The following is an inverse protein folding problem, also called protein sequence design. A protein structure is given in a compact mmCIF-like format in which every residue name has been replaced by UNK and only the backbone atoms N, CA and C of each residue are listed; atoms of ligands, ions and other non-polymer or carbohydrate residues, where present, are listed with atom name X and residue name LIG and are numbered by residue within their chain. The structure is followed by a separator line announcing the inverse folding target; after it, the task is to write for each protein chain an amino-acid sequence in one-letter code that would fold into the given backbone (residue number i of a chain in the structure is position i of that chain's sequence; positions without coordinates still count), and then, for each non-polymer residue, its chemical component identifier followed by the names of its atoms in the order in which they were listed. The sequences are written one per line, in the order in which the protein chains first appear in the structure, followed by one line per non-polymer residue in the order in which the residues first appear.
data_IF_292068344097
#
_entry.id   IF_292068344097
#
_cell.length_a   1.000
_cell.length_b   1.000
_cell.length_c   1.000
_cell.angle_alpha   90.00
_cell.angle_beta   90.00
_cell.angle_gamma   90.00
#
_symmetry.space_group_name_H-M   'P 1'
#
loop_
_entity.id
_entity.type
_entity.pdbx_description
1 polymer ?
#
# COMPACT_ATOMS: atom_id res chain seq x y z
N UNK A 1 11.62 11.85 11.32
CA UNK A 1 11.40 10.54 10.20
C UNK A 1 10.79 11.56 9.02
N UNK A 2 10.63 10.23 7.65
CA UNK A 2 9.99 10.54 6.77
C UNK A 2 9.28 9.42 6.21
N UNK A 3 8.23 10.04 5.46
CA UNK A 3 6.70 8.91 4.90
C UNK A 3 6.85 8.74 3.65
N UNK A 4 7.39 7.40 3.54
CA UNK A 4 7.19 7.05 2.28
C UNK A 4 5.78 6.33 1.73
N UNK A 5 4.81 6.81 0.31
CA UNK A 5 3.50 5.97 0.31
C UNK A 5 3.78 4.57 -0.97
N UNK A 6 4.09 3.78 -0.83
CA UNK A 6 4.42 2.77 -1.85
C UNK A 6 3.41 3.03 -3.31
N UNK A 7 3.51 2.95 -4.48
CA UNK A 7 3.16 3.66 -5.70
C UNK A 7 2.39 1.96 -6.17
N UNK A 8 1.03 1.70 -6.79
CA UNK A 8 0.36 0.69 -7.38
C UNK A 8 -0.18 1.19 -8.57
N UNK A 9 -0.46 2.29 -9.07
CA UNK A 9 -1.38 2.99 -9.97
C UNK A 9 -2.66 3.44 -9.46
N UNK A 10 -2.09 3.55 -8.40
CA UNK A 10 -3.56 4.13 -7.20
C UNK A 10 -3.75 5.40 -7.55
N UNK A 11 -3.79 6.07 -8.32
CA UNK A 11 -4.15 7.62 -9.11
C UNK A 11 -5.48 7.34 -9.14
N UNK A 12 -6.35 8.64 -9.46
CA UNK A 12 -7.75 8.86 -9.34
C UNK A 12 -8.37 9.76 -10.74
N UNK A 13 -9.53 9.78 -10.92
CA UNK A 13 -9.99 10.58 -12.66
C UNK A 13 -10.27 12.04 -11.73
N UNK A 14 -9.40 12.76 -12.64
CA UNK A 14 -9.82 14.44 -12.57
C UNK A 14 -11.31 14.53 -12.85
N UNK A 15 -12.07 13.87 -13.93
CA UNK A 15 -13.71 14.24 -14.08
C UNK A 15 -14.72 13.04 -13.44
N UNK A 16 -13.98 12.24 -12.40
CA UNK A 16 -15.16 12.41 -11.94
C UNK A 16 -16.70 12.75 -11.58
N UNK A 17 -17.17 12.07 -11.70
CA UNK A 17 -18.99 12.55 -11.46
C UNK A 17 -19.60 11.78 -10.36
N UNK A 18 -18.97 11.97 -8.77
CA UNK A 18 -19.77 11.41 -7.47
C UNK A 18 -20.91 10.77 -7.51
N UNK A 19 -22.34 11.33 -8.18
CA UNK A 19 -23.77 11.35 -8.96
C UNK A 19 -24.03 10.23 -9.78
N UNK A 20 -23.40 10.06 -10.37
CA UNK A 20 -23.51 9.03 -11.35
C UNK A 20 -22.55 8.00 -11.70
N UNK A 21 -21.08 8.17 -10.92
CA UNK A 21 -20.14 7.31 -10.67
C UNK A 21 -19.27 6.90 -11.87
N UNK A 22 -19.28 7.99 -12.86
CA UNK A 22 -18.75 7.72 -14.15
C UNK A 22 -17.41 8.71 -14.35
N UNK A 23 -16.78 8.44 -15.02
CA UNK A 23 -14.85 9.00 -15.43
C UNK A 23 -15.07 8.58 -16.86
N UNK A 24 -14.10 9.52 -17.60
CA UNK A 24 -13.59 8.86 -18.72
C UNK A 24 -11.99 8.81 -19.14
N UNK A 25 -11.08 8.51 -20.24
CA UNK A 25 -10.43 8.32 -20.33
C UNK A 25 -9.14 7.35 -19.51
N UNK A 26 -7.61 7.40 -19.50
CA UNK A 26 -6.65 6.79 -18.45
C UNK A 26 -5.57 8.00 -18.33
N UNK A 27 -4.63 7.45 -18.05
CA UNK A 27 -3.42 7.72 -17.32
C UNK A 27 -4.11 9.24 -17.53
N UNK A 28 -3.81 10.19 -18.94
CA UNK A 28 -3.95 11.17 -19.11
C UNK A 28 -5.03 11.88 -18.55
N UNK A 29 -6.14 11.74 -17.86
CA UNK A 29 -6.70 12.47 -16.78
C UNK A 29 -6.43 11.82 -15.20
N UNK A 30 -4.90 10.90 -15.10
CA UNK A 30 -4.94 10.41 -13.96
C UNK A 30 -4.74 12.05 -13.16
N UNK A 31 -4.77 11.73 -11.46
CA UNK A 31 -4.41 12.94 -11.09
C UNK A 31 -3.89 11.66 -9.33
N UNK A 32 -2.91 12.28 -8.58
CA UNK A 32 -1.88 11.90 -7.97
C UNK A 32 -2.86 12.53 -6.58
N UNK A 33 -1.88 11.88 -5.73
CA UNK A 33 -2.99 12.54 -3.82
C UNK A 33 -1.80 13.54 -3.77
N UNK A 34 -0.79 13.90 -4.26
CA UNK A 34 0.08 15.19 -4.17
C UNK A 34 -0.33 16.42 -4.93
N UNK A 35 -1.33 15.81 -6.09
CA UNK A 35 -1.68 17.34 -6.93
C UNK A 35 -3.12 17.58 -6.36
N UNK A 36 -3.74 16.65 -5.12
CA UNK A 36 -4.98 17.10 -4.86
C UNK A 36 -4.82 17.86 -3.11
N UNK A 37 -3.86 17.41 -2.31
CA UNK A 37 -3.24 18.09 -0.90
C UNK A 37 -2.53 19.01 -0.88
N UNK A 38 -2.42 20.14 -0.94
CA UNK A 38 -1.07 20.69 -0.20
C UNK A 38 -1.31 21.35 0.91
N UNK A 39 0.03 21.06 1.56
CA UNK A 39 1.19 19.96 1.34
C UNK A 39 0.53 18.89 0.78
N UNK A 40 1.71 17.50 0.06
CA UNK A 40 1.44 17.07 -0.30
C UNK A 40 1.53 15.70 1.30
N UNK A 41 0.60 14.79 0.89
CA UNK A 41 0.15 13.37 1.92
C UNK A 41 1.54 12.75 2.42
N UNK A 42 2.83 12.94 2.41
CA UNK A 42 3.72 12.50 2.39
C UNK A 42 5.03 12.67 1.56
N UNK A 43 6.26 12.13 2.48
CA UNK A 43 7.64 12.81 2.25
C UNK A 43 8.43 12.52 0.57
N UNK A 44 7.82 11.01 0.30
CA UNK A 44 8.22 9.98 -0.76
C UNK A 44 7.46 9.42 -1.08
N UNK A 45 7.99 8.73 -2.30
CA UNK A 45 7.50 7.65 -3.37
C UNK A 45 8.05 6.22 -3.44
N UNK A 46 7.71 5.29 -3.15
CA UNK A 46 8.04 4.01 -3.34
C UNK A 46 7.91 3.27 -4.51
N UNK A 47 8.28 3.12 -5.52
CA UNK A 47 7.84 2.44 -6.83
C UNK A 47 8.95 1.05 -6.89
N UNK A 48 7.89 0.09 -6.76
CA UNK A 48 8.46 -1.42 -7.09
C UNK A 48 8.61 -1.73 -8.19
N UNK A 49 9.88 -2.07 -8.46
CA UNK A 49 9.96 -2.98 -10.27
C UNK A 49 9.34 -3.71 -10.46
N UNK A 50 8.90 -4.49 -9.86
CA UNK A 50 7.87 -5.64 -10.07
C UNK A 50 6.83 -4.88 -10.55
N UNK A 51 6.30 -3.83 -10.70
CA UNK A 51 5.37 -3.11 -11.19
C UNK A 51 5.68 -2.94 -12.88
N UNK A 52 6.78 -3.37 -13.25
CA UNK A 52 6.82 -3.25 -14.74
C UNK A 52 6.92 -4.54 -15.11
N UNK A 53 6.56 -5.21 -14.46
CA UNK A 53 6.23 -7.06 -14.83
C UNK A 53 4.67 -7.17 -14.67
N UNK A 54 4.03 -6.49 -13.64
CA UNK A 54 2.10 -6.60 -13.84
C UNK A 54 1.73 -6.07 -14.00
N UNK A 55 1.97 -4.30 -14.07
CA UNK A 55 0.99 -3.37 -14.43
C UNK A 55 1.42 -2.40 -15.38
N UNK A 56 2.63 -2.42 -15.27
CA UNK A 56 3.18 -1.26 -16.62
C UNK A 56 3.79 -1.68 -17.28
N UNK A 57 4.07 -1.85 -18.35
CA UNK A 57 4.95 -1.59 -19.59
C UNK A 57 6.63 -1.24 -19.94
N UNK A 58 7.65 -1.47 -20.06
CA UNK A 58 8.64 -0.52 -20.09
C UNK A 58 9.02 -0.60 -21.77
N UNK A 59 8.73 0.58 -21.95
CA UNK A 59 8.88 0.66 -23.65
C UNK A 59 10.56 0.87 -24.07
N UNK A 60 11.23 0.84 -25.12
CA UNK A 60 12.11 1.51 -25.67
C UNK A 60 12.14 2.11 -26.55
N UNK A 61 12.51 3.54 -26.28
CA UNK A 61 12.36 4.71 -27.40
C UNK A 61 13.81 5.43 -27.28
N UNK A 62 14.45 5.31 -28.42
CA UNK A 62 15.76 5.28 -28.75
C UNK A 62 17.29 4.37 -27.54
N UNK A 63 16.73 3.65 -27.36
CA UNK A 63 17.39 3.06 -26.36
C UNK A 63 16.97 2.24 -25.10
N UNK A 64 16.64 3.83 -24.84
CA UNK A 64 16.03 4.11 -23.06
C UNK A 64 14.78 3.65 -22.42
N UNK A 65 14.76 3.06 -21.56
CA UNK A 65 13.13 2.62 -20.98
C UNK A 65 12.34 3.87 -20.62
N UNK A 66 11.45 3.73 -21.19
CA UNK A 66 10.09 4.62 -20.70
C UNK A 66 9.05 3.98 -20.19
N UNK A 67 7.80 4.72 -19.29
CA UNK A 67 7.43 4.51 -18.71
C UNK A 67 5.98 5.36 -19.33
N UNK A 68 5.14 5.01 -20.01
CA UNK A 68 3.70 5.39 -20.68
C UNK A 68 4.39 6.51 -21.63
N UNK A 69 5.93 6.76 -22.09
CA UNK A 69 6.15 7.84 -22.97
C UNK A 69 7.06 8.50 -21.73
N UNK A 70 6.82 8.52 -20.94
CA UNK A 70 7.84 9.20 -20.54
C UNK A 70 9.41 8.55 -19.78
N UNK A 71 10.61 9.56 -20.12
CA UNK A 71 11.94 9.02 -19.67
C UNK A 71 12.63 8.87 -18.56
N UNK A 72 11.53 9.91 -17.51
CA UNK A 72 11.89 10.12 -16.11
C UNK A 72 10.52 9.57 -15.02
N UNK A 73 11.35 8.89 -14.32
CA UNK A 73 10.07 8.67 -13.12
C UNK A 73 9.56 9.47 -12.37
N UNK A 74 10.04 11.23 -12.20
CA UNK A 74 9.63 12.27 -11.82
C UNK A 74 8.75 12.99 -12.40
N UNK A 75 8.23 12.87 -14.04
CA UNK A 75 7.58 13.37 -14.70
C UNK A 75 6.23 12.61 -14.80
N UNK A 76 7.02 10.83 -14.87
CA UNK A 76 5.50 10.52 -14.70
C UNK A 76 4.52 10.50 -13.83
N UNK A 77 5.19 11.11 -12.43
CA UNK A 77 4.65 11.01 -11.32
C UNK A 77 4.05 12.54 -11.08
N UNK A 78 4.41 13.05 -11.91
CA UNK A 78 4.15 14.69 -12.41
C UNK A 78 4.53 15.04 -10.82
N UNK A 79 5.62 15.38 -10.43
CA UNK A 79 6.51 15.76 -9.73
C UNK A 79 7.78 16.67 -10.01
N UNK A 80 7.50 17.70 -11.25
CA UNK A 80 8.03 18.46 -11.48
C UNK A 80 8.68 20.00 -10.54
N UNK A 81 7.36 20.17 -9.92
CA UNK A 81 6.69 21.17 -8.68
C UNK A 81 7.29 20.52 -7.72
N UNK A 82 7.41 19.99 -7.45
CA UNK A 82 7.67 19.53 -5.87
C UNK A 82 9.31 18.23 -5.71
N UNK A 83 10.30 19.07 -5.94
CA UNK A 83 11.53 18.62 -6.30
C UNK A 83 11.91 18.03 -4.46
N UNK A 84 11.16 18.41 -3.43
CA UNK A 84 10.98 17.70 -2.32
C UNK A 84 10.55 16.05 -2.23
N UNK A 85 9.85 15.76 -3.08
CA UNK A 85 9.53 14.58 -2.50
C UNK A 85 10.33 13.70 -3.20
N UNK A 86 10.71 12.68 -2.69
CA UNK A 86 12.26 12.04 -3.15
C UNK A 86 10.98 10.44 -3.60
N UNK A 87 11.81 9.70 -4.70
CA UNK A 87 11.29 8.96 -5.49
C UNK A 87 12.39 7.55 -4.85
N UNK A 88 11.98 6.31 -4.57
CA UNK A 88 12.88 5.19 -4.29
C UNK A 88 12.30 3.94 -4.91
N UNK A 89 13.66 3.46 -5.60
CA UNK A 89 12.99 2.29 -6.37
C UNK A 89 12.85 0.87 -5.26
N UNK A 90 12.01 0.58 -5.08
CA UNK A 90 12.29 -1.41 -4.35
C UNK A 90 12.29 -2.22 -5.84
N UNK A 91 13.01 -3.14 -5.35
CA UNK A 91 13.30 -4.85 -6.30
C UNK A 91 12.05 -5.17 -6.92
N UNK A 92 11.17 -5.48 -5.58
CA UNK A 92 10.04 -6.04 -5.68
C UNK A 92 9.64 -7.33 -5.46
N UNK A 93 10.88 -7.78 -4.06
CA UNK A 93 10.86 -8.92 -3.64
C UNK A 93 9.53 -9.62 -3.27
N UNK A 94 8.30 -8.89 -3.20
CA UNK A 94 6.99 -10.05 -2.44
C UNK A 94 6.47 -10.54 -3.74
N UNK A 95 7.05 -10.15 -4.89
CA UNK A 95 6.28 -10.28 -6.53
C UNK A 95 7.12 -11.87 -6.68
N UNK A 96 7.97 -12.16 -6.43
CA UNK A 96 9.22 -13.45 -6.50
C UNK A 96 9.34 -14.44 -5.19
N UNK A 97 8.52 -14.09 -4.30
CA UNK A 97 9.19 -14.83 -2.65
C UNK A 97 9.04 -15.91 -2.83
N UNK A 98 7.53 -16.58 -3.54
CA UNK A 98 8.25 -18.16 -3.83
C UNK A 98 8.94 -18.53 -4.70
N UNK A 99 9.83 -18.04 -5.13
CA UNK A 99 10.14 -18.33 -6.22
C UNK A 99 12.08 -18.68 -5.15
N UNK A 100 12.74 -19.34 -6.06
CA UNK A 100 14.27 -19.78 -5.63
C UNK A 100 15.24 -18.41 -5.51
N UNK A 101 14.89 -17.81 -6.75
CA UNK A 101 16.11 -16.49 -7.19
C UNK A 101 15.15 -15.18 -7.45
N UNK A 102 15.33 -14.25 -7.39
CA UNK A 102 15.27 -13.24 -8.05
C UNK A 102 14.58 -13.12 -9.42
N UNK A 103 13.84 -12.82 -9.88
CA UNK A 103 13.03 -12.20 -11.26
C UNK A 103 13.52 -10.96 -11.86
N UNK A 104 14.69 -9.92 -11.29
CA UNK A 104 15.58 -9.23 -11.67
C UNK A 104 16.85 -9.43 -11.54
N UNK A 105 17.73 -9.03 -12.48
CA UNK A 105 19.09 -8.79 -12.27
C UNK A 105 19.56 -7.93 -11.80
N UNK A 106 20.86 -7.92 -11.10
CA UNK A 106 21.44 -6.72 -10.59
C UNK A 106 22.06 -5.69 -11.90
N UNK A 107 22.00 -5.83 -12.87
CA UNK A 107 22.17 -4.95 -14.05
C UNK A 107 21.24 -4.38 -14.17
N UNK A 108 19.92 -4.68 -14.55
CA UNK A 108 18.44 -4.56 -14.86
C UNK A 108 17.96 -3.45 -14.05
N UNK A 109 18.12 -3.95 -12.20
CA UNK A 109 18.11 -2.98 -11.40
C UNK A 109 18.76 -1.66 -11.73
N UNK A 110 19.93 -2.12 -11.89
CA UNK A 110 20.96 -0.32 -11.71
C UNK A 110 20.26 0.19 -13.12
N UNK A 111 19.80 -0.54 -13.90
CA UNK A 111 19.87 0.32 -15.22
C UNK A 111 18.59 1.27 -15.18
N UNK A 112 17.33 0.26 -15.13
CA UNK A 112 16.32 0.77 -14.93
C UNK A 112 15.96 1.92 -13.54
N UNK A 113 16.79 1.71 -12.87
CA UNK A 113 17.07 3.70 -11.65
C UNK A 113 17.57 4.20 -12.27
N UNK A 114 18.81 4.20 -13.30
CA UNK A 114 19.26 4.98 -13.79
C UNK A 114 18.40 5.53 -15.10
N UNK A 115 18.53 4.53 -16.00
CA UNK A 115 17.48 5.38 -17.25
C UNK A 115 16.04 6.24 -16.54
N UNK A 116 15.50 5.48 -15.91
CA UNK A 116 14.68 6.37 -15.70
C UNK A 116 14.36 7.59 -14.40
N UNK A 117 15.50 8.15 -13.78
CA UNK A 117 16.13 8.93 -12.97
C UNK A 117 15.54 8.61 -11.50
N UNK A 118 15.91 7.73 -11.21
CA UNK A 118 15.28 7.56 -9.62
C UNK A 118 16.42 8.19 -8.57
N UNK A 119 15.59 8.35 -7.34
CA UNK A 119 16.67 9.38 -6.48
C UNK A 119 16.95 8.17 -5.53
N UNK A 120 16.78 7.25 -5.64
CA UNK A 120 17.30 6.06 -4.92
C UNK A 120 17.30 5.19 -5.17
N UNK A 121 17.75 3.79 -5.17
CA UNK A 121 17.35 2.42 -5.62
C UNK A 121 18.03 1.94 -4.78
N UNK A 122 16.92 0.64 -4.32
CA UNK A 122 17.50 -0.33 -3.45
C UNK A 122 17.79 -1.51 -4.29
N UNK A 123 18.47 -2.06 -3.56
CA UNK A 123 19.93 -3.35 -4.13
C UNK A 123 18.60 -4.93 -4.10
N UNK A 124 19.04 -5.44 -5.55
CA UNK A 124 18.08 -6.75 -5.40
C UNK A 124 18.61 -7.80 -4.38
N UNK A 125 17.13 -7.97 -3.82
CA UNK A 125 17.19 -9.20 -2.40
C UNK A 125 16.32 -10.19 -2.88
N UNK A 126 16.38 -10.64 -1.97
CA UNK A 126 15.33 -11.89 -1.37
C UNK A 126 14.45 -11.99 0.24
N UNK A 127 13.27 -12.00 -0.06
CA UNK A 127 13.14 -11.93 1.28
C UNK A 127 13.16 -13.30 1.91
N UNK A 128 13.32 -13.36 3.14
CA UNK A 128 13.93 -14.47 4.16
C UNK A 128 12.17 -14.78 4.84
N UNK A 129 11.45 -15.20 4.18
CA UNK A 129 9.92 -16.07 4.36
C UNK A 129 9.76 -17.08 4.81
N UNK A 130 9.68 -17.05 6.04
CA UNK A 130 9.30 -18.59 6.78
C UNK A 130 8.43 -19.46 6.20
N UNK A 131 7.52 -19.23 5.53
CA UNK A 131 6.46 -19.75 4.96
C UNK A 131 6.65 -19.50 2.75
N UNK A 132 6.63 -20.41 2.06
CA UNK A 132 6.37 -19.86 0.82
C UNK A 132 5.12 -20.74 0.07
N UNK A 133 4.95 -21.01 -1.08
CA UNK A 133 3.46 -21.44 -1.42
C UNK A 133 4.69 -21.85 -3.15
N UNK A 134 4.60 -23.52 -3.10
CA UNK A 134 5.36 -23.74 -4.58
C UNK A 134 4.02 -24.93 -5.15
N UNK A 135 4.93 -24.73 -6.31
CA UNK A 135 4.14 -26.06 -7.05
C UNK A 135 4.44 -27.51 -6.50
N UNK A 136 3.85 -28.56 -6.86
CA UNK A 136 4.63 -30.00 -7.23
C UNK A 136 6.15 -30.23 -7.69
N UNK A 137 6.43 -29.68 -8.78
CA UNK A 137 7.28 -29.95 -9.45
C UNK A 137 8.26 -28.93 -8.78
N UNK A 138 7.97 -27.89 -8.32
CA UNK A 138 9.19 -26.87 -7.39
C UNK A 138 9.91 -27.53 -5.89
N UNK A 139 8.99 -28.61 -5.52
CA UNK A 139 8.90 -29.01 -4.47
C UNK A 139 10.80 -29.25 -3.93
N UNK A 140 11.35 -29.83 -4.93
CA UNK A 140 12.79 -30.85 -4.62
C UNK A 140 13.61 -29.57 -4.98
N UNK A 141 13.07 -28.30 -5.20
CA UNK A 141 14.35 -27.57 -4.92
C UNK A 141 14.54 -26.52 -3.93
N UNK A 142 13.74 -26.66 -3.06
CA UNK A 142 14.01 -26.32 -2.01
C UNK A 142 14.28 -27.39 -0.13
N UNK A 143 15.14 -26.45 0.32
CA UNK A 143 14.96 -26.99 1.97
C UNK A 143 13.75 -26.41 2.49
N UNK A 144 13.23 -27.41 3.45
CA UNK A 144 11.83 -27.39 4.18
C UNK A 144 12.00 -28.11 5.37
N UNK A 145 11.25 -27.53 6.59
CA UNK A 145 10.87 -28.25 7.74
C UNK A 145 9.17 -28.30 7.99
N UNK A 146 8.84 -28.08 6.88
CA UNK A 146 6.86 -29.05 6.74
C UNK A 146 6.11 -28.48 5.72
N UNK A 147 5.66 -28.98 5.45
CA UNK A 147 4.60 -29.25 3.86
C UNK A 147 3.15 -29.05 4.50
N UNK A 148 1.93 -28.59 3.77
CA UNK A 148 0.75 -28.20 4.08
C UNK A 148 0.20 -28.19 2.60
N UNK A 149 -0.26 -29.14 2.12
CA UNK A 149 -1.20 -29.07 0.43
C UNK A 149 -2.52 -27.97 1.12
N UNK A 150 -2.49 -27.19 0.02
CA UNK A 150 -4.11 -26.06 0.10
C UNK A 150 -4.81 -26.44 -1.84
N UNK A 151 -5.86 -25.68 -1.83
CA UNK A 151 -6.10 -25.53 -3.10
C UNK A 151 -5.25 -24.54 -4.04
N UNK A 152 -4.43 -23.94 -3.33
CA UNK A 152 -3.57 -22.60 -4.54
C UNK A 152 -2.20 -23.11 -4.06
N UNK A 153 -1.89 -24.50 -4.02
CA UNK A 153 -0.57 -25.05 -4.21
C UNK A 153 0.25 -25.65 -2.38
N UNK A 154 1.15 -26.24 -2.65
CA UNK A 154 1.94 -26.69 -1.14
C UNK A 154 2.93 -25.59 -0.53
N UNK A 155 2.25 -25.19 0.73
CA UNK A 155 3.03 -24.45 1.55
C UNK A 155 3.89 -24.65 1.91
N UNK A 156 5.33 -24.74 2.12
CA UNK A 156 6.12 -24.77 2.61
C UNK A 156 6.92 -24.07 3.48
N UNK A 157 7.46 -24.64 4.98
CA UNK A 157 7.99 -23.91 5.86
C UNK A 157 9.37 -24.05 5.63
N UNK A 158 10.45 -23.21 4.97
CA UNK A 158 11.46 -22.91 4.64
C UNK A 158 12.87 -23.16 6.09
N UNK A 159 13.50 -24.70 5.83
CA UNK A 159 14.74 -24.45 6.64
C UNK A 159 15.74 -22.71 7.16
N UNK A 160 16.36 -23.04 7.57
CA UNK A 160 17.11 -22.34 8.18
C UNK A 160 18.50 -22.43 6.74
N UNK A 161 18.74 -23.40 6.35
CA UNK A 161 19.74 -23.11 5.06
C UNK A 161 18.91 -22.54 4.20
N UNK A 162 17.97 -22.53 3.42
CA UNK A 162 17.15 -21.95 2.53
C UNK A 162 16.96 -20.55 2.79
N UNK A 163 16.76 -19.92 4.49
CA UNK A 163 16.69 -18.54 4.83
C UNK A 163 17.80 -18.10 4.51
N UNK A 164 19.03 -18.88 4.55
CA UNK A 164 20.47 -18.47 5.56
C UNK A 164 21.01 -17.98 3.26
N UNK A 165 20.64 -18.93 2.79
CA UNK A 165 20.68 -19.08 1.46
C UNK A 165 20.07 -17.42 0.85
N UNK A 166 18.89 -17.37 0.88
CA UNK A 166 18.01 -16.10 0.58
C UNK A 166 18.79 -14.73 1.07
N UNK A 167 19.28 -15.16 2.56
CA UNK A 167 20.28 -13.72 2.73
C UNK A 167 21.68 -13.33 2.22
N UNK A 168 22.08 -14.39 2.04
CA UNK A 168 23.81 -14.81 1.56
C UNK A 168 23.24 -14.09 -0.32
N UNK A 169 22.73 -14.72 -0.99
CA UNK A 169 22.33 -14.10 -2.05
C UNK A 169 21.94 -12.46 -2.26
N UNK A 170 21.13 -11.98 -1.30
CA UNK A 170 20.77 -10.44 -0.81
C UNK A 170 22.07 -9.49 -0.48
N UNK A 171 22.88 -10.19 -0.29
CA UNK A 171 24.41 -9.52 0.34
C UNK A 171 25.32 -9.55 -0.73
N UNK A 172 25.28 -10.66 -1.32
CA UNK A 172 25.87 -10.64 -2.63
C UNK A 172 25.45 -10.13 -4.00
N UNK A 173 24.29 -9.75 -4.18
CA UNK A 173 23.73 -8.98 -5.10
C UNK A 173 23.92 -7.30 -4.78
N UNK A 174 23.47 -7.08 -2.99
CA UNK A 174 23.68 -5.89 -2.65
C UNK A 174 25.41 -5.50 -3.07
N UNK A 175 26.46 -6.07 -3.09
CA UNK A 175 27.90 -5.53 -3.44
C UNK A 175 27.86 -5.16 -4.60
N UNK A 176 27.81 -6.44 -5.69
CA UNK A 176 27.52 -6.34 -6.99
C UNK A 176 26.83 -4.92 -7.33
N UNK A 177 26.19 -4.87 -6.46
CA UNK A 177 24.68 -3.65 -7.24
C UNK A 177 25.41 -1.95 -6.96
N UNK A 178 26.14 -2.06 -5.41
CA UNK A 178 26.80 -0.66 -5.25
C UNK A 178 28.08 -0.77 -6.07
N UNK A 179 28.42 -1.52 -6.26
CA UNK A 179 29.98 -1.56 -7.64
C UNK A 179 29.61 -0.73 -8.91
N UNK A 180 28.51 -0.60 -9.20
CA UNK A 180 26.94 -0.30 -10.96
C UNK A 180 26.36 0.65 -10.26
N UNK A 181 25.99 0.75 -9.25
CA UNK A 181 25.18 2.33 -9.16
C UNK A 181 25.70 2.70 -9.55
N UNK A 182 24.95 3.68 -10.20
CA UNK A 182 25.50 4.99 -10.93
C UNK A 182 24.07 5.87 -11.08
N UNK A 183 23.96 7.24 -11.28
CA UNK A 183 22.82 7.87 -11.20
C UNK A 183 22.04 8.03 -10.58
N UNK A 184 22.10 7.53 -9.33
CA UNK A 184 21.27 7.38 -8.15
C UNK A 184 21.55 7.43 -7.00
N UNK A 185 20.57 7.19 -5.48
CA UNK A 185 21.66 6.72 -4.61
C UNK A 185 21.14 5.20 -3.94
N UNK A 186 22.49 4.76 -4.10
CA UNK A 186 21.93 3.15 -3.84
C UNK A 186 21.66 2.57 -2.35
N UNK A 187 20.83 2.11 -2.02
CA UNK A 187 20.26 1.57 -0.69
C UNK A 187 20.57 0.13 -0.17
N UNK A 188 20.93 -0.46 0.45
CA UNK A 188 21.31 -1.65 0.98
C UNK A 188 20.47 -2.14 1.42
N UNK A 189 19.60 -3.56 0.76
CA UNK A 189 18.33 -4.36 1.47
C UNK A 189 18.99 -5.25 2.00
N UNK A 190 18.80 -5.29 3.77
CA UNK A 190 19.21 -6.34 4.46
C UNK A 190 17.67 -7.05 4.36
N UNK A 191 18.06 -8.53 4.73
CA UNK A 191 17.56 -9.18 5.19
C UNK A 191 17.53 -9.85 6.21
N UNK A 192 16.52 -10.81 7.00
CA UNK A 192 16.88 -11.88 8.00
C UNK A 192 16.07 -12.44 8.08
N UNK A 193 15.95 -13.88 9.38
CA UNK A 193 15.46 -14.71 10.00
C UNK A 193 15.06 -14.55 11.21
N UNK A 194 16.06 -13.90 11.71
CA UNK A 194 16.02 -13.66 13.84
C UNK A 194 16.42 -12.09 13.90
N UNK A 195 16.79 -11.62 14.85
CA UNK A 195 17.68 -10.81 15.33
C UNK A 195 19.08 -10.58 15.00
N UNK A 196 19.63 -11.43 15.25
CA UNK A 196 21.15 -11.55 14.72
C UNK A 196 21.60 -11.88 13.48
N UNK A 197 20.70 -12.37 12.56
CA UNK A 197 21.18 -12.29 11.08
C UNK A 197 20.40 -11.04 10.56
N UNK A 198 19.36 -10.13 11.14
CA UNK A 198 18.83 -8.62 10.35
C UNK A 198 20.51 -7.99 11.25
N UNK A 199 21.23 -8.26 12.22
CA UNK A 199 21.76 -6.76 12.90
C UNK A 199 23.75 -7.77 11.82
N UNK A 200 23.73 -8.70 11.51
CA UNK A 200 24.83 -8.91 10.49
C UNK A 200 24.56 -8.58 9.03
N UNK A 201 23.21 -8.99 8.72
CA UNK A 201 23.21 -8.26 7.39
C UNK A 201 23.56 -7.10 7.13
N UNK A 202 23.00 -6.28 8.05
CA UNK A 202 22.97 -4.50 8.59
C UNK A 202 24.51 -4.19 8.67
N UNK A 203 25.34 -4.92 9.18
CA UNK A 203 26.70 -4.54 9.63
C UNK A 203 27.49 -4.98 8.28
N UNK A 204 27.28 -5.99 7.48
CA UNK A 204 28.16 -6.26 6.35
C UNK A 204 27.52 -5.57 5.33
N UNK A 205 26.14 -4.99 5.08
CA UNK A 205 26.16 -3.88 3.67
C UNK A 205 26.98 -2.60 4.36
N UNK A 206 26.82 -1.79 5.82
CA UNK A 206 27.40 -0.93 6.00
C UNK A 206 28.83 -0.97 5.86
N UNK A 207 29.74 -2.11 5.92
CA UNK A 207 31.20 -2.42 6.14
C UNK A 207 31.30 -2.65 4.66
N UNK A 208 30.60 -2.63 3.74
CA UNK A 208 30.37 -2.63 2.29
C UNK A 208 30.77 -1.18 1.98
N UNK A 209 29.81 -0.34 2.58
CA UNK A 209 30.15 1.08 2.09
C UNK A 209 28.92 1.85 2.01
N UNK A 210 28.18 0.60 2.28
CA UNK A 210 25.97 1.17 2.22
C UNK A 210 26.26 2.13 3.49
N UNK A 211 25.87 3.74 3.08
CA UNK A 211 25.66 4.57 3.82
C UNK A 211 23.98 4.91 4.06
N UNK A 212 23.21 4.07 3.06
CA UNK A 212 21.59 3.83 3.67
C UNK A 212 20.93 2.55 3.65
N UNK A 213 20.51 2.13 3.94
CA UNK A 213 20.27 0.90 4.77
C UNK A 213 18.53 0.89 4.64
N UNK A 214 17.82 -0.47 3.20
CA UNK A 214 16.56 -0.65 3.63
C UNK A 214 16.60 -1.97 4.35
N UNK A 215 15.58 -1.98 5.49
CA UNK A 215 15.07 -3.20 6.34
C UNK A 215 13.73 -3.67 5.99
N UNK A 216 14.02 -5.18 5.01
CA UNK A 216 13.06 -5.71 4.70
C UNK A 216 12.39 -7.27 5.35
N UNK A 217 11.31 -7.75 4.74
CA UNK A 217 10.94 -8.86 5.41
C UNK A 217 10.22 -8.57 6.87
N UNK A 218 10.28 -7.44 7.27
CA UNK A 218 9.47 -7.42 8.18
C UNK A 218 8.01 -6.92 8.62
N UNK A 219 7.46 -7.25 7.35
CA UNK A 219 6.08 -7.11 7.09
C UNK A 219 5.09 -8.09 7.96
N UNK A 220 5.24 -9.79 7.81
CA UNK A 220 5.05 -9.94 8.42
C UNK A 220 5.30 -10.31 10.28
N UNK A 221 6.53 -10.22 10.37
CA UNK A 221 6.57 -9.52 11.96
C UNK A 221 5.67 -8.80 13.04
N UNK A 222 6.04 -9.35 14.30
CA UNK A 222 5.08 -8.69 15.18
C UNK A 222 5.88 -7.22 15.32
N UNK A 223 5.01 -6.87 16.17
CA UNK A 223 5.45 -5.39 16.64
C UNK A 223 6.53 -5.49 17.87
N UNK A 224 7.12 -6.78 18.84
CA UNK A 224 7.74 -7.10 19.62
C UNK A 224 9.08 -7.41 19.61
N UNK A 225 9.01 -8.04 18.14
CA UNK A 225 10.10 -8.46 16.76
C UNK A 225 11.04 -7.27 16.41
N UNK A 226 10.00 -6.04 16.18
CA UNK A 226 10.33 -5.21 15.23
C UNK A 226 10.75 -4.60 16.15
N UNK A 227 10.43 -4.19 17.55
CA UNK A 227 11.20 -2.94 18.38
C UNK A 227 12.45 -3.49 19.20
N UNK A 228 12.18 -4.82 19.65
CA UNK A 228 13.97 -5.89 19.98
C UNK A 228 14.93 -5.74 18.86
N UNK A 229 14.33 -5.77 17.69
CA UNK A 229 15.46 -5.47 16.18
C UNK A 229 16.13 -3.85 16.60
N UNK A 230 15.22 -3.08 16.19
CA UNK A 230 15.30 -1.61 16.32
C UNK A 230 16.54 -1.82 17.30
N UNK A 231 16.03 -2.02 18.80
CA UNK A 231 16.82 -1.53 19.57
C UNK A 231 17.96 -2.23 19.93
N UNK A 232 18.58 -3.53 19.20
CA UNK A 232 19.64 -3.94 19.08
C UNK A 232 20.47 -3.70 17.93
N UNK A 233 19.98 -3.13 17.04
CA UNK A 233 20.58 -1.93 15.83
C UNK A 233 21.63 -1.09 16.47
N UNK A 234 20.65 -0.67 17.47
CA UNK A 234 21.02 0.64 18.45
C UNK A 234 22.08 0.45 18.94
N UNK A 235 21.53 -0.29 20.13
CA UNK A 235 22.88 -0.89 20.91
C UNK A 235 24.19 -1.09 19.78
N UNK A 236 24.15 -1.74 19.24
CA UNK A 236 25.64 -2.11 18.40
C UNK A 236 26.11 -0.95 17.46
N UNK A 237 25.24 0.32 17.82
CA UNK A 237 25.71 1.16 17.39
C UNK A 237 25.33 1.64 15.95
N UNK A 238 25.05 1.01 15.11
CA UNK A 238 24.74 0.81 13.22
C UNK A 238 24.08 1.89 13.06
N UNK A 239 22.84 2.11 13.92
CA UNK A 239 21.77 3.76 13.57
C UNK A 239 22.58 4.86 13.51
N UNK A 240 24.37 4.84 13.87
CA UNK A 240 24.69 6.09 13.75
C UNK A 240 25.77 5.94 12.20
N UNK A 241 26.33 5.40 11.80
CA UNK A 241 26.87 4.90 10.43
C UNK A 241 26.22 4.90 8.95
N UNK A 242 24.51 4.53 8.92
CA UNK A 242 24.11 4.72 8.25
C UNK A 242 22.33 5.49 8.60
N UNK A 243 21.87 5.48 7.12
CA UNK A 243 20.22 6.19 7.62
C UNK A 243 19.48 4.69 7.48
N UNK A 244 18.73 4.79 7.69
CA UNK A 244 17.47 3.84 7.85
C UNK A 244 16.00 3.56 7.21
N UNK A 245 15.50 2.83 6.81
CA UNK A 245 13.86 2.56 6.12
C UNK A 245 13.70 1.66 6.23
N UNK A 246 12.47 1.46 6.83
CA UNK A 246 11.67 0.47 7.27
C UNK A 246 10.47 -0.07 6.26
N UNK A 247 10.87 -1.37 5.46
CA UNK A 247 9.84 -1.45 4.64
C UNK A 247 8.63 -2.10 4.62
N UNK A 248 7.81 -1.50 4.29
CA UNK A 248 6.41 -1.58 4.64
C UNK A 248 5.45 -1.96 6.06
N UNK A 249 6.39 -0.94 7.73
CA UNK A 249 6.18 -1.28 8.50
C UNK A 249 5.24 0.19 8.87
N UNK A 250 3.78 0.37 9.07
CA UNK A 250 3.52 1.28 9.59
C UNK A 250 2.31 0.78 10.92
N UNK A 251 3.30 0.56 11.97
CA UNK A 251 2.39 0.47 13.54
C UNK A 251 2.40 1.14 14.41
N UNK A 252 1.48 1.81 14.30
CA UNK A 252 1.17 3.27 15.29
C UNK A 252 1.95 3.39 16.76
N UNK A 253 1.92 2.39 17.33
CA UNK A 253 2.72 1.82 18.46
C UNK A 253 4.14 2.14 18.47
N UNK A 254 4.83 1.78 17.41
CA UNK A 254 6.56 1.39 16.87
C UNK A 254 6.73 2.96 16.87
N UNK A 255 5.96 4.31 16.23
CA UNK A 255 5.94 5.16 15.93
C UNK A 255 7.13 6.39 16.90
N UNK A 256 6.77 6.25 18.09
CA UNK A 256 7.55 6.71 18.99
C UNK A 256 9.20 6.61 19.40
N UNK A 257 9.51 5.17 19.01
CA UNK A 257 10.55 4.22 19.35
C UNK A 257 11.34 4.40 18.02
N UNK A 258 10.66 4.56 16.78
CA UNK A 258 11.80 4.57 15.58
C UNK A 258 11.79 6.16 15.44
N UNK A 259 11.04 7.10 16.06
CA UNK A 259 11.48 8.60 16.20
C UNK A 259 12.91 9.10 17.17
N UNK A 260 12.46 8.20 18.20
CA UNK A 260 13.92 8.06 19.32
C UNK A 260 15.36 7.87 18.94
N UNK A 261 14.74 6.62 18.34
CA UNK A 261 16.09 5.69 17.40
C UNK A 261 16.38 6.50 16.20
N UNK A 262 15.98 7.58 15.70
CA UNK A 262 16.60 8.59 14.64
C UNK A 262 16.31 8.00 13.32
N UNK A 263 15.15 6.20 13.43
CA UNK A 263 14.92 5.83 11.57
C UNK A 263 14.78 7.06 11.09
N UNK A 264 15.49 6.73 9.96
CA UNK A 264 15.34 8.11 8.71
C UNK A 264 13.47 8.03 7.72
N UNK A 265 13.82 6.80 7.56
CA UNK A 265 12.59 6.51 6.69
C UNK A 265 11.70 5.45 7.11
N UNK A 266 10.23 5.31 6.48
CA UNK A 266 9.58 3.86 6.73
C UNK A 266 8.53 4.34 5.17
N UNK A 267 8.10 2.84 4.66
CA UNK A 267 6.90 3.28 3.57
C UNK A 267 5.44 2.41 4.78
N UNK A 268 4.05 3.09 4.19
CA UNK A 268 3.13 2.35 3.78
C UNK A 268 2.01 2.27 3.07
N UNK A 269 1.51 1.03 2.30
CA UNK A 269 -0.03 1.82 1.47
C UNK A 269 -1.13 1.33 2.49
N UNK A 270 -0.73 1.14 4.29
CA UNK A 270 -1.84 0.22 4.58
C UNK A 270 -3.36 1.41 4.83
N UNK A 271 -2.82 2.72 4.76
CA UNK A 271 -4.18 3.99 5.20
C UNK A 271 -4.48 3.71 4.02
N UNK A 272 -4.03 4.07 2.50
CA UNK A 272 -4.33 3.98 1.67
C UNK A 272 -5.33 2.70 1.52
N UNK A 273 -4.43 1.48 1.05
CA UNK A 273 -5.53 0.48 0.95
C UNK A 273 -6.60 0.22 1.59
N UNK A 274 -6.24 0.36 2.83
CA UNK A 274 -7.65 0.01 3.77
C UNK A 274 -8.98 0.55 3.33
N UNK A 275 -8.96 1.48 2.47
CA UNK A 275 -10.21 2.21 2.14
C UNK A 275 -11.18 1.08 1.24
N UNK A 276 -10.58 0.53 0.56
CA UNK A 276 -10.91 -0.77 -0.45
C UNK A 276 -10.68 -1.84 -0.04
N UNK A 277 -9.46 -2.35 1.51
CA UNK A 277 -9.23 -4.14 1.04
C UNK A 277 -9.76 -4.09 2.42
N UNK A 278 -10.41 -3.49 2.97
CA UNK A 278 -11.41 -4.07 4.61
C UNK A 278 -12.80 -3.48 4.01
N UNK A 279 -13.37 -4.39 4.65
CA UNK A 279 -14.65 -4.42 4.66
C UNK A 279 -15.45 -3.80 5.32
N UNK A 280 -14.97 -3.29 7.24
CA UNK A 280 -15.07 -2.59 8.20
C UNK A 280 -13.95 -1.50 8.34
N UNK A 281 -13.88 -0.45 8.74
CA UNK A 281 -12.77 0.63 9.51
C UNK A 281 -11.95 0.90 8.13
N UNK A 282 -12.65 1.94 7.17
CA UNK A 282 -12.00 1.78 5.97
C UNK A 282 -11.95 3.52 5.43
N UNK A 283 -12.52 4.06 6.83
CA UNK A 283 -12.59 5.61 6.48
C UNK A 283 -11.71 6.53 7.95
N UNK A 284 -11.04 6.53 7.80
CA UNK A 284 -10.23 7.34 9.22
C UNK A 284 -10.97 8.75 9.23
N UNK A 285 -11.65 8.82 10.21
CA UNK A 285 -12.18 10.44 11.26
C UNK A 285 -11.18 11.05 11.50
N UNK A 286 -11.34 12.58 11.31
CA UNK A 286 -10.91 13.52 12.34
C UNK A 286 -10.35 13.66 13.56
N UNK A 287 -11.12 12.19 14.44
CA UNK A 287 -11.11 12.53 15.39
C UNK A 287 -10.39 11.12 16.16
N UNK A 288 -9.21 10.66 14.91
CA UNK A 288 -8.64 9.27 15.13
C UNK A 288 -9.21 8.26 15.02
N UNK A 289 -10.27 7.59 14.93
CA UNK A 289 -11.11 6.68 14.85
C UNK A 289 -11.67 5.79 13.54
N UNK A 290 -11.35 4.63 13.53
CA UNK A 290 -12.12 4.59 12.00
C UNK A 290 -13.39 4.19 12.28
N UNK A 291 -14.01 4.66 10.63
CA UNK A 291 -15.34 4.13 10.55
C UNK A 291 -15.59 3.52 9.54
N UNK A 292 -16.66 2.88 9.34
CA UNK A 292 -16.47 1.59 8.08
C UNK A 292 -17.70 2.65 7.27
N UNK A 293 -17.47 2.91 6.08
CA UNK A 293 -17.64 3.27 4.98
C UNK A 293 -19.54 2.39 4.45
N UNK A 294 -20.24 2.87 4.33
CA UNK A 294 -21.78 2.47 3.99
C UNK A 294 -21.60 1.71 2.17
N UNK A 295 -21.41 0.31 2.36
CA UNK A 295 -22.00 -0.21 1.10
C UNK A 295 -23.13 -0.32 0.48
N UNK A 296 -22.97 0.31 -0.97
CA UNK A 296 -23.74 0.50 -1.82
C UNK A 296 -23.11 0.00 -3.12
N UNK A 297 -23.01 -1.06 -3.43
CA UNK A 297 -22.98 -1.85 -4.79
C UNK A 297 -23.05 -1.38 -6.03
N UNK A 298 -22.77 -1.84 -6.78
CA UNK A 298 -23.62 -0.98 -8.59
C UNK A 298 -24.44 -2.05 -9.03
N UNK A 299 -25.49 -2.46 -9.03
CA UNK A 299 -26.32 -2.97 -9.22
C UNK A 299 -25.95 -3.05 -10.88
N UNK A 300 -25.57 -2.48 -11.54
CA UNK A 300 -25.24 -2.98 -12.99
C UNK A 300 -23.72 -3.53 -12.95
N UNK A 301 -22.94 -3.78 -12.18
CA UNK A 301 -21.60 -4.70 -11.76
C UNK A 301 -21.92 -5.58 -11.86
N UNK A 302 -22.06 -6.83 -13.37
CA UNK A 302 -22.40 -8.07 -13.98
C UNK A 302 -21.62 -8.84 -12.91
N UNK A 303 -20.26 -8.20 -12.42
CA UNK A 303 -20.16 -9.65 -11.42
C UNK A 303 -20.13 -9.85 -9.86
N UNK A 304 -20.81 -8.28 -9.67
CA UNK A 304 -21.65 -8.42 -8.30
C UNK A 304 -22.83 -9.44 -8.87
N UNK A 305 -23.61 -9.12 -9.79
CA UNK A 305 -24.75 -9.68 -9.77
C UNK A 305 -24.82 -11.43 -9.85
N UNK A 306 -23.43 -11.79 -10.46
CA UNK A 306 -23.42 -13.45 -10.47
C UNK A 306 -23.29 -14.12 -9.41
N UNK A 307 -23.40 -12.78 -8.11
CA UNK A 307 -23.24 -13.33 -6.33
C UNK A 307 -25.06 -12.99 -5.70
N UNK A 308 -25.48 -12.53 -6.13
CA UNK A 308 -26.95 -12.39 -5.71
C UNK A 308 -28.05 -13.76 -6.30
N UNK A 309 -28.62 -14.26 -5.17
CA UNK A 309 -29.11 -15.48 -5.39
C UNK A 309 -30.17 -15.37 -5.69
N UNK A 310 -31.19 -14.08 -5.06
CA UNK A 310 -32.53 -13.77 -5.63
C UNK A 310 -32.32 -12.05 -5.79
N UNK A 311 -33.25 -11.69 -6.82
CA UNK A 311 -32.73 -10.45 -7.78
C UNK A 311 -34.13 -9.89 -7.23
N UNK A 312 -34.37 -8.69 -6.41
CA UNK A 312 -35.36 -8.20 -6.48
C UNK A 312 -35.94 -7.08 -7.37
N UNK A 313 -37.33 -7.35 -8.25
CA UNK A 313 -37.36 -6.76 -9.25
C UNK A 313 -37.39 -5.40 -9.41
N UNK A 314 -36.69 -4.97 -8.55
CA UNK A 314 -36.53 -3.18 -8.65
C UNK A 314 -35.19 -2.54 -8.32
N UNK A 315 -34.55 -3.62 -8.16
CA UNK A 315 -32.73 -3.08 -7.65
C UNK A 315 -32.27 -2.21 -7.97
N UNK A 316 -32.39 -1.61 -9.18
CA UNK A 316 -31.91 0.30 -10.21
C UNK A 316 -32.63 1.13 -9.09
N UNK A 317 -33.65 1.09 -8.74
CA UNK A 317 -34.71 1.76 -8.29
C UNK A 317 -34.66 1.65 -6.87
N UNK A 318 -34.02 0.71 -6.33
CA UNK A 318 -33.84 0.91 -4.77
C UNK A 318 -32.57 1.17 -4.65
N UNK A 319 -31.08 1.20 -5.38
CA UNK A 319 -30.36 1.75 -5.39
C UNK A 319 -30.14 3.44 -5.58
N UNK A 320 -31.09 3.74 -6.61
CA UNK A 320 -30.96 5.30 -7.11
C UNK A 320 -31.61 5.88 -5.65
N UNK A 321 -32.43 5.34 -4.99
CA UNK A 321 -33.60 5.99 -3.49
C UNK A 321 -32.20 5.72 -2.80
N UNK A 322 -31.73 4.68 -2.08
CA UNK A 322 -30.66 4.98 -0.96
C UNK A 322 -29.61 6.01 -0.99
N UNK A 323 -29.39 6.33 -3.00
CA UNK A 323 -27.66 7.25 -2.85
C UNK A 323 -28.35 8.06 -3.03
N UNK A 324 -29.69 8.70 -3.19
CA UNK A 324 -30.61 9.72 -3.05
C UNK A 324 -30.71 10.33 -1.75
N UNK A 325 -31.28 9.41 -0.79
CA UNK A 325 -31.60 9.50 0.84
C UNK A 325 -30.30 10.27 1.57
N UNK A 326 -28.93 8.97 1.16
CA UNK A 326 -28.30 9.47 1.63
C UNK A 326 -27.44 11.02 1.31
N UNK A 327 -27.66 11.55 0.01
CA UNK A 327 -27.11 12.87 -0.05
C UNK A 327 -28.31 14.23 0.64
N UNK A 328 -29.70 13.51 0.55
CA UNK A 328 -30.35 13.99 0.94
C UNK A 328 -30.00 14.48 2.41
N UNK A 329 -29.76 13.22 3.00
CA UNK A 329 -29.42 13.36 4.85
C UNK A 329 -27.95 13.99 4.70
N UNK A 330 -27.16 14.55 4.23
CA UNK A 330 -26.01 14.86 3.43
C UNK A 330 -26.31 16.44 3.72
N UNK A 331 -27.23 17.10 3.04
CA UNK A 331 -27.66 18.20 3.21
C UNK A 331 -28.95 18.83 3.88
N UNK A 332 -29.13 17.65 4.96
CA UNK A 332 -30.26 18.03 5.81
C UNK A 332 -31.35 17.96 5.51
N UNK A 333 -32.06 17.56 4.46
CA UNK A 333 -33.07 17.52 3.68
C UNK A 333 -33.94 16.29 4.54
N UNK A 334 -33.20 15.14 4.74
CA UNK A 334 -33.70 14.23 5.51
C UNK A 334 -33.04 14.41 7.25
N UNK A 335 -33.94 14.65 7.68
CA UNK A 335 -33.58 14.29 9.60
C UNK A 335 -33.32 12.96 10.41
N UNK A 336 -34.73 12.34 9.75
CA UNK A 336 -34.23 10.66 10.63
C UNK A 336 -33.83 10.04 9.39
N UNK A 337 -32.99 8.97 9.74
CA UNK A 337 -32.51 8.13 8.73
C UNK A 337 -32.39 6.57 9.13
N UNK A 338 -33.30 6.66 9.89
CA UNK A 338 -34.09 5.16 10.45
C UNK A 338 -34.03 3.97 9.56
N UNK A 339 -34.99 4.84 8.85
CA UNK A 339 -35.74 4.11 7.68
C UNK A 339 -34.86 4.15 6.53
N UNK A 340 -33.75 4.94 6.10
CA UNK A 340 -32.77 4.74 5.00
C UNK A 340 -31.53 3.89 5.10
N UNK A 341 -31.32 3.18 6.72
CA UNK A 341 -30.31 2.58 7.32
C UNK A 341 -31.08 1.22 7.08
N UNK A 342 -32.47 0.94 7.16
CA UNK A 342 -33.24 -0.04 6.95
C UNK A 342 -32.88 -0.70 5.05
N UNK A 343 -33.00 0.12 4.58
CA UNK A 343 -33.28 -0.01 3.44
C UNK A 343 -31.75 -0.33 2.92
N UNK A 344 -30.39 0.50 2.93
CA UNK A 344 -29.33 0.14 3.33
C UNK A 344 -28.72 -1.56 3.73
N UNK A 345 -29.05 -1.61 4.71
CA UNK A 345 -28.75 -3.05 5.49
C UNK A 345 -30.06 -3.87 4.32
N UNK A 346 -30.90 -4.21 4.13
CA UNK A 346 -31.37 -4.66 2.89
C UNK A 346 -30.81 -4.93 2.12
N UNK A 347 -30.31 -3.80 1.41
CA UNK A 347 -29.33 -3.49 -0.30
C UNK A 347 -28.51 -4.68 -0.68
N UNK A 348 -27.28 -4.00 1.33
CA UNK A 348 -25.93 -4.83 1.09
C UNK A 348 -26.31 -6.23 1.36
N UNK A 349 -27.32 -6.49 2.39
CA UNK A 349 -27.26 -7.81 2.49
C UNK A 349 -27.32 -8.83 1.12
N UNK A 350 -27.81 -8.32 -0.02
CA UNK A 350 -28.10 -9.37 -0.88
C UNK A 350 -26.79 -9.49 -1.78
N UNK A 351 -25.48 -8.75 -1.39
CA UNK A 351 -24.71 -8.96 -2.29
C UNK A 351 -23.70 -9.63 -1.25
N UNK A 352 -23.93 -10.45 -0.24
CA UNK A 352 -22.79 -10.96 0.31
C UNK A 352 -23.44 -12.56 0.49
N UNK A 353 -22.53 -13.39 1.03
CA UNK A 353 -21.99 -15.14 0.04
C UNK A 353 -22.44 -15.41 1.39
N UNK A 354 -22.07 -15.33 3.40
CA UNK A 354 -21.84 -15.68 3.98
C UNK A 354 -22.33 -14.38 5.36
N UNK A 355 -22.80 -15.40 6.82
CA UNK A 355 -23.10 -14.43 7.87
C UNK A 355 -22.77 -13.10 7.77
N UNK A 356 -23.74 -12.11 6.92
CA UNK A 356 -23.51 -10.80 7.40
C UNK A 356 -25.09 -10.93 8.61
N UNK A 357 -23.67 -10.40 9.34
CA UNK A 357 -24.04 -10.19 11.08
C UNK A 357 -24.91 -8.22 10.76
N UNK A 358 -26.26 -8.20 10.09
CA UNK A 358 -26.78 -7.21 10.24
C UNK A 358 -26.97 -6.36 11.31
N UNK A 359 -27.02 -6.91 12.67
CA UNK A 359 -26.98 -6.41 13.89
C UNK A 359 -25.59 -4.90 13.46
N UNK A 360 -24.61 -5.55 13.55
CA UNK A 360 -22.77 -4.93 13.15
C UNK A 360 -22.86 -3.97 12.33
N UNK A 361 -23.50 -4.32 11.14
CA UNK A 361 -23.57 -3.81 10.11
C UNK A 361 -24.72 -1.91 10.12
N UNK A 362 -25.36 -2.61 10.92
CA UNK A 362 -26.74 -1.72 11.69
C UNK A 362 -26.23 -0.35 12.49
N UNK A 363 -25.19 -1.05 13.49
CA UNK A 363 -24.57 -0.11 14.39
C UNK A 363 -23.33 0.84 13.81
N UNK A 364 -22.82 0.14 12.93
CA UNK A 364 -21.40 0.81 12.05
C UNK A 364 -22.02 1.68 11.12
N UNK A 365 -23.29 1.62 10.75
CA UNK A 365 -23.82 2.59 9.52
C UNK A 365 -23.96 4.15 10.05
N UNK A 366 -25.13 3.13 11.42
CA UNK A 366 -25.78 4.35 12.14
C UNK A 366 -24.79 5.05 13.19
N UNK A 367 -23.19 4.29 13.44
CA UNK A 367 -22.46 5.26 14.55
C UNK A 367 -21.81 6.33 12.79
N UNK A 368 -21.62 6.15 11.83
CA UNK A 368 -21.35 6.67 10.72
C UNK A 368 -21.70 7.68 10.53
N UNK A 369 -23.01 7.54 10.73
CA UNK A 369 -24.34 8.95 10.21
C UNK A 369 -24.68 9.58 11.04
N UNK A 370 -24.61 9.18 12.05
CA UNK A 370 -25.20 9.69 13.50
C UNK A 370 -23.72 10.92 13.87
N UNK A 371 -22.48 10.32 13.62
CA UNK A 371 -21.00 10.86 14.02
C UNK A 371 -20.84 12.39 12.67
N UNK A 372 -21.52 12.09 11.47
CA UNK A 372 -21.39 13.18 10.57
C UNK A 372 -20.13 13.31 10.28
N UNK A 373 -19.23 12.12 10.64
CA UNK A 373 -17.19 12.41 10.77
C UNK A 373 -16.81 12.89 9.24
N UNK A 374 -17.09 12.29 7.99
CA UNK A 374 -16.86 13.69 6.96
C UNK A 374 -16.80 14.92 7.31
N UNK A 375 -18.33 15.48 7.14
CA UNK A 375 -17.97 16.78 7.13
C UNK A 375 -17.50 17.49 8.39
N UNK A 376 -16.84 17.37 9.37
CA UNK A 376 -16.08 17.71 10.06
C UNK A 376 -14.58 17.83 9.64
N UNK A 377 -14.46 17.15 8.65
CA UNK A 377 -13.10 17.27 7.48
C UNK A 377 -12.97 18.19 6.39
N UNK A 378 -12.17 19.11 6.53
CA UNK A 378 -12.10 20.07 6.04
C UNK A 378 -11.08 20.03 4.95
N UNK A 379 -10.54 18.16 4.12
CA UNK A 379 -10.04 18.00 3.20
C UNK A 379 -10.56 18.10 1.95
N UNK A 380 -9.52 18.56 0.68
CA UNK A 380 -10.26 19.10 -0.55
C UNK A 380 -11.33 18.00 -0.76
N UNK A 381 -10.86 16.50 -0.32
CA UNK A 381 -11.74 15.52 -1.11
C UNK A 381 -12.96 15.49 -0.64
N UNK A 382 -12.97 15.84 1.03
CA UNK A 382 -14.31 15.30 1.66
C UNK A 382 -15.12 17.10 1.88
N UNK A 383 -14.44 17.94 1.55
CA UNK A 383 -15.48 19.50 0.84
C UNK A 383 -15.96 18.61 -0.54
N UNK A 384 -15.03 18.31 -1.03
CA UNK A 384 -16.00 17.75 -2.89
C UNK A 384 -17.05 17.38 -2.53
N UNK A 385 -16.70 15.48 -1.97
CA UNK A 385 -17.68 14.67 -2.26
C UNK A 385 -18.91 14.61 -0.89
N UNK A 386 -18.33 15.55 -0.05
CA UNK A 386 -19.41 15.16 1.35
C UNK A 386 -19.48 13.89 1.57
N UNK A 387 -20.59 13.29 1.85
CA UNK A 387 -21.60 11.71 2.19
C UNK A 387 -20.68 11.07 1.01
N UNK A 388 -20.30 11.03 0.01
CA UNK A 388 -20.19 10.48 -0.96
C UNK A 388 -19.08 9.76 -0.49
N UNK A 389 -17.97 10.89 -0.36
CA UNK A 389 -16.77 10.00 0.38
C UNK A 389 -16.77 8.62 1.21
N UNK A 390 -17.65 8.60 2.08
CA UNK A 390 -18.37 7.40 3.06
C UNK A 390 -18.66 6.25 2.32
N UNK A 391 -19.18 6.76 1.54
CA UNK A 391 -20.08 5.17 0.33
C UNK A 391 -18.99 4.45 -0.22
N UNK A 392 -18.79 3.32 -0.10
CA UNK A 392 -18.32 1.77 -0.46
C UNK A 392 -18.94 1.75 -1.98
N UNK A 393 -18.46 1.93 -3.12
CA UNK A 393 -18.97 2.16 -4.28
C UNK A 393 -17.59 2.31 -4.99
N UNK A 394 -17.57 1.99 -6.06
CA UNK A 394 -16.97 2.27 -7.30
C UNK A 394 -15.13 2.32 -7.12
N UNK A 395 -14.50 2.58 -7.97
CA UNK A 395 -12.74 2.37 -7.96
C UNK A 395 -12.31 4.20 -7.71
N UNK A 396 -12.64 5.29 -8.13
CA UNK A 396 -12.81 6.39 -7.88
C UNK A 396 -13.12 7.07 -6.48
N UNK A 397 -13.98 6.96 -5.72
CA UNK A 397 -14.35 7.06 -4.65
C UNK A 397 -13.64 6.17 -3.89
N UNK A 398 -13.47 5.29 -3.68
CA UNK A 398 -12.98 4.21 -2.83
C UNK A 398 -11.46 4.77 -2.87
N UNK A 399 -10.69 4.82 -3.60
CA UNK A 399 -8.81 5.59 -3.58
C UNK A 399 -9.29 6.94 -3.01
N UNK A 400 -10.14 7.63 -3.53
CA UNK A 400 -10.65 9.40 -3.00
C UNK A 400 -10.42 9.09 -1.36
N UNK A 401 -11.05 7.92 -1.25
CA UNK A 401 -11.21 7.68 0.19
C UNK A 401 -9.69 7.34 1.30
N UNK A 402 -8.75 6.33 0.43
CA UNK A 402 -7.89 6.28 0.78
C UNK A 402 -6.77 7.36 0.47
N UNK A 403 -6.76 8.69 -0.30
CA UNK A 403 -6.05 9.70 -0.24
C UNK A 403 -6.65 10.51 0.74
N UNK A 404 -7.77 10.36 0.95
CA UNK A 404 -8.41 11.21 2.55
C UNK A 404 -7.31 10.62 3.65
N UNK A 405 -7.38 9.42 3.83
CA UNK A 405 -6.96 8.75 4.72
C UNK A 405 -5.32 8.74 4.77
N UNK A 406 -4.75 8.76 4.25
CA UNK A 406 -3.05 8.93 4.32
C UNK A 406 -3.25 10.45 4.44
N UNK A 407 -3.89 11.37 4.09
CA UNK A 407 -3.86 12.90 4.49
C UNK A 407 -4.03 12.85 5.93
N UNK A 408 -4.64 12.53 6.37
CA UNK A 408 -4.96 12.63 7.76
C UNK A 408 -4.36 11.86 8.39
N UNK A 409 -3.45 10.91 7.96
CA UNK A 409 -2.33 10.22 8.55
C UNK A 409 -1.40 11.22 9.22
N UNK A 410 -1.05 11.38 7.30
CA UNK A 410 0.53 12.39 7.72
C UNK A 410 0.42 13.57 8.44
N UNK A 411 -1.20 14.34 8.46
CA UNK A 411 -0.92 15.29 9.17
C UNK A 411 -1.36 15.26 10.71
N UNK A 412 -1.29 14.11 11.25
CA UNK A 412 -1.50 13.21 12.45
C UNK A 412 0.44 13.09 12.93
N UNK A 413 1.03 12.39 11.94
CA UNK A 413 1.88 12.15 12.15
C UNK A 413 2.98 13.39 12.10
N UNK A 414 2.99 14.43 11.32
CA UNK A 414 4.22 15.34 11.22
C UNK A 414 3.52 16.71 12.45
N UNK A 415 2.51 16.46 13.07
CA UNK A 415 1.97 16.82 14.19
C UNK A 415 2.77 16.60 15.53
N UNK A 416 3.06 15.01 15.34
CA UNK A 416 3.73 14.19 16.79
C UNK A 416 5.31 14.38 16.57
N UNK A 417 6.40 14.34 15.13
CA UNK A 417 7.10 14.78 15.11
C UNK A 417 8.12 16.07 14.88
#
# INVERSE_FOLDING_TARGET
MKFFLPYWEDWVHSDFDPLTDTYSGGFENAVFAHEIFKPPPYDGILVSLGMFEFKLKLLKVNGRATIRGYSSIRDYLRLEELPQISVMGDCGAFTYVNGKKPLLSVDEAVRIYSELSFDCGISVDHICSDWITVSEEELDSFSYLEVKRTQRGIKIRLSEEELEFRRRLSLENGEEFLKKASGFHPVGAAQGYSISSYVDSIGSLIEMGYDFVAVGGLVPRRSDFISELLLEISKKGLLRKAKFHLLGVLREELLPLMNELGIYSFDSASYLRKAWLKAVSNYYGVDGKWYSSIRIPDSKNRRLLKRIREFPQNLERLERRILKGLRDYDRGDLKDYSELLEEIISYDRLFLRNEFNEERYRELYGELLESKIWKRCSCPVCRQLGIDIVIFRGSNRNKRRGFHNIHLFYSKFTQSN
#
